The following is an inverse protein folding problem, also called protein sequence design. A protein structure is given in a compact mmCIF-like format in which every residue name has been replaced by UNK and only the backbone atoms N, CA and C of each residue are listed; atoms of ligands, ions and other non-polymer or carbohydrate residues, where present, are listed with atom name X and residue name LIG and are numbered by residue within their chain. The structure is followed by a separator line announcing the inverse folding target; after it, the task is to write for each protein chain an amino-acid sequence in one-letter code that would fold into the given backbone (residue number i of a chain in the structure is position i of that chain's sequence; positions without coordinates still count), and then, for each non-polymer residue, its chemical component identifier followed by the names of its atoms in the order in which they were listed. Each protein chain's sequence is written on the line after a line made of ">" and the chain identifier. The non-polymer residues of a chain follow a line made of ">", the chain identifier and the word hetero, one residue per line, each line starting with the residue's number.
data_IF_157097567976
#
_entry.id   IF_157097567976
#
_cell.length_a   1.000
_cell.length_b   1.000
_cell.length_c   1.000
_cell.angle_alpha   90.00
_cell.angle_beta   90.00
_cell.angle_gamma   90.00
#
_symmetry.space_group_name_H-M   'P 1'
#
loop_
_entity.id
_entity.type
_entity.pdbx_description
1 polymer ?
#
# COMPACT_ATOMS: atom_id res chain seq x y z
N UNK A 1 14.02 17.42 -14.88
CA UNK A 1 14.16 16.55 -14.57
C UNK A 1 13.46 15.11 -15.21
N UNK A 2 14.21 13.84 -15.17
CA UNK A 2 13.91 12.87 -16.47
C UNK A 2 12.71 12.42 -16.03
N UNK A 3 11.76 12.26 -16.67
CA UNK A 3 10.36 11.34 -16.26
C UNK A 3 10.54 9.96 -16.48
N UNK A 4 12.00 9.43 -16.63
CA UNK A 4 12.36 8.12 -16.43
C UNK A 4 12.59 7.71 -15.17
N UNK A 5 12.46 8.21 -14.19
CA UNK A 5 13.35 7.78 -12.75
C UNK A 5 11.84 7.47 -11.84
N UNK A 6 10.52 7.89 -12.31
CA UNK A 6 9.00 7.92 -11.49
C UNK A 6 8.86 6.80 -11.23
N UNK A 7 8.36 6.17 -10.55
CA UNK A 7 7.28 4.73 -10.28
C UNK A 7 6.16 5.28 -10.76
N UNK A 8 5.47 4.40 -11.45
CA UNK A 8 4.56 4.59 -12.87
C UNK A 8 3.42 4.40 -12.07
N UNK A 9 3.59 3.21 -10.97
CA UNK A 9 1.56 3.44 -9.73
C UNK A 9 2.68 3.55 -8.10
N UNK A 10 2.41 4.25 -7.63
CA UNK A 10 2.66 4.81 -6.00
C UNK A 10 1.77 4.79 -5.23
N UNK A 11 1.68 3.43 -4.32
CA UNK A 11 0.42 3.29 -3.55
C UNK A 11 1.03 4.14 -2.34
N UNK A 12 -0.18 4.58 -1.63
CA UNK A 12 0.25 5.76 -0.25
C UNK A 12 -0.13 5.22 1.01
N UNK A 13 0.55 5.26 2.18
CA UNK A 13 -0.27 4.99 3.23
C UNK A 13 -0.37 6.11 4.51
N UNK A 14 -0.93 6.38 5.51
CA UNK A 14 -1.08 7.25 6.02
C UNK A 14 -0.02 8.51 6.44
N UNK A 15 1.07 7.48 6.89
CA UNK A 15 2.60 8.34 7.56
C UNK A 15 2.93 9.07 5.89
N UNK A 16 2.74 8.49 5.01
CA UNK A 16 3.51 9.72 3.90
C UNK A 16 2.18 10.87 3.56
N UNK A 17 0.92 10.70 3.97
CA UNK A 17 0.12 12.06 3.99
C UNK A 17 0.83 12.63 5.50
N UNK A 18 1.02 12.54 6.81
CA UNK A 18 1.53 12.57 7.86
C UNK A 18 2.82 13.30 7.81
N UNK A 19 3.75 13.16 6.55
CA UNK A 19 5.20 13.94 6.75
C UNK A 19 5.22 14.73 5.38
N UNK A 20 3.90 14.87 5.01
CA UNK A 20 4.56 15.95 3.75
C UNK A 20 5.13 15.16 2.55
N UNK A 21 5.42 14.72 2.42
CA UNK A 21 5.89 13.57 1.60
C UNK A 21 5.74 14.44 0.10
N UNK A 22 7.00 14.57 -1.06
CA UNK A 22 6.79 15.10 -2.27
C UNK A 22 6.32 14.28 -3.40
N UNK A 23 5.06 13.45 -3.31
CA UNK A 23 5.00 12.01 -3.96
C UNK A 23 4.44 12.69 -5.50
N UNK A 24 4.41 14.44 -5.52
CA UNK A 24 4.71 13.81 -7.25
C UNK A 24 5.79 13.75 -7.95
N UNK A 25 6.75 13.86 -6.70
CA UNK A 25 8.31 13.52 -7.39
C UNK A 25 8.82 12.46 -7.77
N UNK A 26 7.62 11.19 -7.11
CA UNK A 26 8.37 9.99 -6.89
C UNK A 26 7.47 9.42 -8.06
N UNK A 27 6.48 9.09 -7.88
CA UNK A 27 5.27 8.59 -8.12
C UNK A 27 4.69 9.39 -9.65
N UNK A 28 3.97 8.96 -10.62
CA UNK A 28 3.15 9.43 -11.83
C UNK A 28 1.47 9.17 -11.35
N UNK A 29 1.09 7.95 -11.07
CA UNK A 29 0.05 7.24 -10.52
C UNK A 29 0.31 7.28 -8.73
N UNK A 30 -0.45 8.08 -8.14
CA UNK A 30 -0.52 8.57 -6.99
C UNK A 30 -1.89 7.68 -6.55
N UNK A 31 -1.89 6.74 -5.55
CA UNK A 31 -2.85 5.86 -5.25
C UNK A 31 -2.95 5.69 -3.30
N UNK A 32 -4.04 5.76 -2.88
CA UNK A 32 -4.27 5.39 -1.47
C UNK A 32 -5.94 5.01 -1.48
N UNK A 33 -5.57 3.94 -0.42
CA UNK A 33 -7.06 3.06 0.17
C UNK A 33 -8.23 4.04 0.95
N UNK A 34 -9.11 4.01 0.82
CA UNK A 34 -10.66 4.77 0.90
C UNK A 34 -10.25 4.61 2.69
N UNK A 35 -9.74 3.80 3.84
CA UNK A 35 -9.45 3.92 4.85
C UNK A 35 -8.24 4.77 5.31
N UNK A 36 -7.67 4.51 4.52
CA UNK A 36 -6.21 5.75 5.01
C UNK A 36 -6.47 7.05 5.00
N UNK A 37 -7.42 7.36 4.21
CA UNK A 37 -7.70 8.93 3.90
C UNK A 37 -8.99 9.03 5.15
N UNK A 38 -9.75 8.52 5.49
CA UNK A 38 -10.72 8.52 6.53
C UNK A 38 -10.13 8.49 8.18
N UNK A 39 -8.46 8.37 7.81
CA UNK A 39 -8.03 7.69 9.50
C UNK A 39 -6.93 9.51 9.48
N UNK A 40 -6.75 9.59 8.10
CA UNK A 40 -5.93 11.07 7.81
C UNK A 40 -6.72 12.23 8.32
N UNK A 41 -8.16 11.99 7.25
CA UNK A 41 -8.79 12.60 8.35
C UNK A 41 -9.16 12.75 9.99
N UNK A 42 -9.62 11.44 9.84
CA UNK A 42 -9.94 12.21 11.85
C UNK A 42 -8.98 12.35 12.34
N UNK A 43 -7.97 12.28 12.23
CA UNK A 43 -6.33 12.97 13.04
C UNK A 43 -6.34 14.34 12.74
N UNK A 44 -7.28 15.35 12.25
CA UNK A 44 -7.38 16.74 12.01
C UNK A 44 -6.28 16.87 10.86
N UNK A 45 -5.18 15.76 10.01
CA UNK A 45 -4.65 16.81 9.32
C UNK A 45 -4.99 16.75 7.28
N UNK A 46 -6.68 17.04 8.28
CA UNK A 46 -7.50 17.57 6.71
C UNK A 46 -6.83 18.41 5.92
N UNK A 47 -6.38 19.45 6.61
CA UNK A 47 -6.32 20.79 5.47
C UNK A 47 -4.96 20.59 4.57
N UNK A 48 -4.95 19.77 4.45
CA UNK A 48 -3.66 19.25 3.52
C UNK A 48 -3.96 18.20 2.55
N UNK A 49 -4.79 17.48 2.78
CA UNK A 49 -5.69 16.96 1.91
C UNK A 49 -6.52 17.85 0.89
N UNK A 50 -7.20 18.79 1.30
CA UNK A 50 -8.14 19.67 0.50
C UNK A 50 -7.23 20.07 -0.51
N UNK A 51 -6.32 20.34 -0.92
CA UNK A 51 -5.23 20.97 -2.16
C UNK A 51 -3.91 20.19 -1.59
N UNK A 52 -4.08 18.90 -2.76
CA UNK A 52 -2.89 18.35 -3.02
C UNK A 52 -2.47 18.79 -4.66
N UNK A 53 -0.82 19.29 -4.79
CA UNK A 53 -0.41 19.46 -5.40
C UNK A 53 -0.74 18.48 -6.79
N UNK A 54 -1.05 17.32 -6.68
CA UNK A 54 -1.02 16.13 -7.66
C UNK A 54 -2.81 15.71 -7.43
N UNK A 55 -3.00 14.99 -8.24
CA UNK A 55 -3.90 14.16 -8.89
C UNK A 55 -4.10 12.75 -7.80
N UNK A 56 -4.95 12.70 -6.58
CA UNK A 56 -4.96 11.44 -5.75
C UNK A 56 -6.06 10.61 -5.89
N UNK A 57 -5.34 9.46 -6.53
CA UNK A 57 -6.93 8.39 -6.70
C UNK A 57 -6.88 7.32 -5.51
N UNK A 58 -8.53 7.17 -5.36
CA UNK A 58 -9.03 6.51 -4.16
C UNK A 58 -9.16 5.19 -4.63
N UNK A 59 -8.61 4.27 -4.22
CA UNK A 59 -9.35 2.71 -4.60
C UNK A 59 -9.71 2.11 -3.60
N UNK A 60 -10.46 0.79 -3.72
CA UNK A 60 -10.60 0.08 -2.85
C UNK A 60 -9.61 -1.30 -3.29
N UNK A 61 -9.35 -2.21 -2.29
CA UNK A 61 -8.84 -3.67 -2.86
C UNK A 61 -10.02 -4.32 -2.82
N UNK A 62 -10.13 -5.66 -3.77
CA UNK A 62 -11.25 -6.34 -3.87
C UNK A 62 -10.76 -7.23 -2.66
N UNK A 63 -12.09 -7.87 -2.53
CA UNK A 63 -12.05 -9.11 -1.09
C UNK A 63 -11.09 -9.93 -1.58
N UNK A 64 -11.15 -10.60 -2.91
CA UNK A 64 -10.38 -11.71 -2.84
C UNK A 64 -8.75 -11.70 -2.85
N UNK A 65 -8.59 -10.14 -2.81
CA UNK A 65 -6.77 -9.81 -2.45
C UNK A 65 -6.61 -9.52 -0.66
N UNK A 66 -7.26 -8.87 -0.68
CA UNK A 66 -8.10 -8.96 0.98
C UNK A 66 -7.61 -10.37 2.05
N UNK A 67 -8.40 -11.48 1.46
CA UNK A 67 -8.01 -12.52 1.47
C UNK A 67 -6.98 -13.27 1.45
N UNK A 68 -6.41 -12.86 0.79
CA UNK A 68 -5.01 -13.62 -0.09
C UNK A 68 -3.90 -13.20 0.92
N UNK A 69 -3.67 -11.56 1.15
CA UNK A 69 -3.03 -10.82 1.91
C UNK A 69 -3.08 -10.87 3.40
N UNK A 70 -4.12 -12.25 3.68
CA UNK A 70 -4.11 -12.06 4.98
C UNK A 70 -4.00 -12.86 5.24
N UNK A 71 -4.22 -14.25 4.33
CA UNK A 71 -3.75 -15.55 4.66
C UNK A 71 -2.51 -15.69 4.63
N UNK A 72 -1.88 -14.82 3.81
CA UNK A 72 -0.53 -15.27 3.67
C UNK A 72 0.43 -14.62 4.83
N UNK A 73 -0.26 -13.24 5.60
CA UNK A 73 0.11 -12.59 6.88
C UNK A 73 0.38 -13.43 7.88
N UNK A 74 -1.11 -14.57 8.29
CA UNK A 74 -1.11 -15.66 8.97
C UNK A 74 0.31 -16.38 8.91
N UNK A 75 0.37 -17.10 8.03
CA UNK A 75 1.62 -17.86 7.39
C UNK A 75 2.83 -17.40 8.02
N UNK A 76 3.49 -16.32 7.58
CA UNK A 76 4.19 -15.24 8.44
C UNK A 76 4.54 -14.85 9.77
N UNK A 77 2.90 -14.95 10.38
CA UNK A 77 3.00 -14.80 11.59
C UNK A 77 2.78 -12.77 11.89
N UNK A 78 2.55 -12.00 10.44
CA UNK A 78 2.94 -10.69 10.92
C UNK A 78 1.31 -10.43 11.01
N UNK A 79 0.35 -11.46 10.75
CA UNK A 79 -1.14 -10.72 10.93
C UNK A 79 -1.56 -9.96 12.23
N UNK A 80 -0.69 -10.47 13.20
CA UNK A 80 -1.02 -9.69 15.06
C UNK A 80 -0.55 -8.44 14.69
N UNK A 81 0.41 -8.32 14.12
CA UNK A 81 0.78 -6.86 13.87
C UNK A 81 0.54 -5.88 12.98
N UNK A 82 -0.19 -5.99 12.11
CA UNK A 82 -0.58 -5.23 11.24
C UNK A 82 -2.20 -4.92 11.48
N UNK A 83 -2.35 -4.01 10.90
CA UNK A 83 -3.70 -3.18 11.35
C UNK A 83 -4.52 -3.65 9.72
N UNK A 84 -5.98 -3.08 10.11
CA UNK A 84 -7.37 -3.90 8.80
C UNK A 84 -6.62 -3.00 7.87
N UNK A 85 -6.23 -1.33 8.26
CA UNK A 85 -6.12 -0.46 6.99
C UNK A 85 -4.83 -1.03 6.44
N UNK A 86 -3.79 -1.30 6.94
CA UNK A 86 -2.41 -1.78 6.59
C UNK A 86 -2.61 -3.38 5.85
N UNK A 87 -3.54 -3.98 5.91
CA UNK A 87 -3.79 -5.44 5.31
C UNK A 87 -4.56 -4.77 3.55
N UNK A 88 -5.24 -3.67 3.82
CA UNK A 88 -5.75 -3.29 2.63
C UNK A 88 -4.69 -2.53 2.02
N UNK A 89 -3.71 -1.82 2.46
CA UNK A 89 -3.04 -0.74 1.27
C UNK A 89 -2.13 -2.17 0.75
N UNK A 90 -1.81 -3.24 1.48
CA UNK A 90 -0.76 -4.31 1.44
C UNK A 90 -1.88 -4.98 -0.33
N UNK A 91 -3.02 -5.69 0.03
CA UNK A 91 -4.14 -6.12 -0.88
C UNK A 91 -3.96 -4.88 -2.03
N UNK A 92 -4.08 -3.52 -1.79
CA UNK A 92 -4.36 -2.84 -3.03
C UNK A 92 -3.44 -2.97 -4.00
N UNK A 93 -1.99 -2.98 -3.74
CA UNK A 93 -0.57 -3.35 -4.18
C UNK A 93 -0.51 -4.24 -4.71
N UNK A 94 -0.58 -5.01 -3.88
CA UNK A 94 -1.08 -6.43 -4.71
C UNK A 94 -1.57 -6.83 -5.79
N UNK A 95 -3.18 -6.24 -6.09
CA UNK A 95 -4.22 -6.19 -6.74
C UNK A 95 -3.40 -5.02 -8.24
N UNK A 96 -3.16 -4.31 -8.17
CA UNK A 96 -2.11 -3.33 -8.99
C UNK A 96 -1.25 -4.34 -9.59
N UNK A 97 -0.17 -5.14 -8.57
CA UNK A 97 0.97 -5.79 -9.14
C UNK A 97 0.35 -6.96 -10.03
N UNK A 98 -1.02 -7.30 -9.78
CA UNK A 98 -1.94 -8.53 -10.53
C UNK A 98 -2.11 -8.03 -11.77
N UNK A 99 -2.78 -7.04 -11.86
CA UNK A 99 -3.77 -6.55 -13.19
C UNK A 99 -1.95 -5.63 -13.93
N UNK A 100 -1.23 -5.51 -13.38
CA UNK A 100 -0.04 -4.32 -14.34
C UNK A 100 1.20 -5.51 -15.13
N UNK A 101 1.44 -6.12 -14.10
CA UNK A 101 2.70 -6.79 -13.76
C UNK A 101 2.31 -8.76 -14.15
N UNK A 102 1.57 -9.09 -13.59
CA UNK A 102 0.88 -10.32 -13.21
C UNK A 102 1.66 -11.03 -12.10
N UNK A 103 1.49 -12.26 -11.35
CA UNK A 103 1.66 -12.87 -10.24
C UNK A 103 2.70 -13.60 -9.90
N UNK A 104 3.45 -14.31 -11.19
CA UNK A 104 4.04 -15.40 -11.84
C UNK A 104 5.52 -15.02 -10.76
N UNK A 105 6.18 -13.72 -10.43
CA UNK A 105 7.06 -13.45 -9.61
C UNK A 105 6.89 -13.31 -8.19
N UNK A 106 5.84 -13.64 -7.52
CA UNK A 106 5.09 -13.75 -6.34
C UNK A 106 4.84 -14.61 -5.63
N UNK A 107 5.22 -14.85 -4.26
CA UNK A 107 5.16 -16.00 -3.57
C UNK A 107 4.02 -15.91 -2.95
N UNK A 108 3.47 -17.77 -3.11
CA UNK A 108 2.25 -18.00 -2.73
C UNK A 108 2.24 -18.16 -1.19
N UNK A 109 3.32 -18.88 -0.72
CA UNK A 109 3.97 -19.11 0.64
C UNK A 109 5.60 -18.51 1.10
N UNK A 110 5.44 -18.16 1.99
CA UNK A 110 6.49 -17.24 2.76
C UNK A 110 7.75 -18.71 2.86
N UNK A 111 8.77 -17.58 2.89
CA UNK A 111 10.10 -18.62 3.07
C UNK A 111 10.14 -19.31 4.56
N UNK A 112 9.74 -20.38 4.88
CA UNK A 112 9.75 -20.29 6.40
C UNK A 112 11.80 -20.22 6.59
N UNK A 113 11.84 -19.39 8.04
CA UNK A 113 13.07 -19.21 8.30
C UNK A 113 13.25 -20.25 9.11
N UNK A 114 14.56 -20.46 8.62
CA UNK A 114 15.53 -21.71 9.05
C UNK A 114 16.36 -20.99 10.08
N UNK A 115 15.88 -21.27 11.78
CA UNK A 115 16.76 -20.53 12.19
C UNK A 115 17.35 -21.83 13.01
N UNK A 116 18.69 -21.46 12.52
CA UNK A 116 19.89 -22.75 13.07
C UNK A 116 19.61 -21.76 14.59
N UNK A 117 18.96 -22.21 15.09
CA UNK A 117 19.66 -22.61 16.83
C UNK A 117 20.71 -23.32 16.70
N UNK A 118 22.22 -22.34 17.19
CA UNK A 118 23.20 -22.80 17.83
C UNK A 118 23.01 -22.69 19.02
#
# INVERSE_FOLDING_TARGET
>A
MNESQKIQYLIVDTSAFIRNASLQNIGVNIITEQDVVNEVINKRQLRRLVVLPYDLKIKNAYSENIKFVTEFAKKTGDYISLSATDIKIIALTYQLEKEKVGINHLRTEPIIAQTNRL
#
